data_IF_331237611150
#
_entry.id   IF_331237611150
#
_cell.length_a   1.000
_cell.length_b   1.000
_cell.length_c   1.000
_cell.angle_alpha   90.00
_cell.angle_beta   90.00
_cell.angle_gamma   90.00
#
_symmetry.space_group_name_H-M   'P 1'
#
loop_
_entity.id
_entity.type
_entity.pdbx_description
1 polymer ?
#
# COMPACT_ATOMS: atom_id res chain seq x y z
N UNK A 1 21.93 83.53 -0.83
CA UNK A 1 22.63 83.03 -2.11
C UNK A 1 22.64 81.83 -2.41
N UNK A 2 21.89 81.23 -2.89
CA UNK A 2 21.73 79.68 -3.99
C UNK A 2 22.41 78.56 -2.94
N UNK A 3 21.63 77.48 -2.18
CA UNK A 3 21.72 76.16 -2.75
C UNK A 3 22.50 75.20 -3.87
N UNK A 4 23.22 74.36 -3.45
CA UNK A 4 23.01 72.93 -3.61
C UNK A 4 23.86 71.79 -2.94
N UNK A 5 23.20 70.49 -3.11
CA UNK A 5 23.21 69.44 -2.76
C UNK A 5 24.38 68.80 -3.13
N UNK A 6 24.59 67.45 -2.86
CA UNK A 6 23.85 65.95 -2.59
C UNK A 6 24.49 64.75 -1.89
N UNK A 7 24.28 64.18 -0.88
CA UNK A 7 24.57 62.73 -0.83
C UNK A 7 25.76 61.65 -0.17
N UNK A 8 25.92 60.85 0.08
CA UNK A 8 24.87 59.43 0.05
C UNK A 8 25.06 58.92 1.47
N UNK A 9 23.90 58.46 2.17
CA UNK A 9 23.50 57.19 3.00
C UNK A 9 24.10 56.78 4.15
N UNK A 10 23.55 56.75 5.25
CA UNK A 10 23.82 56.08 6.29
C UNK A 10 23.29 54.47 6.75
N UNK A 11 23.72 53.73 7.32
CA UNK A 11 23.53 52.84 8.00
C UNK A 11 23.89 52.98 9.54
N UNK A 12 23.26 52.12 10.31
CA UNK A 12 23.36 51.68 11.59
C UNK A 12 22.92 50.94 12.00
N UNK A 13 24.21 49.40 12.77
CA UNK A 13 23.67 48.63 13.38
C UNK A 13 22.71 48.73 14.16
N UNK A 14 21.93 47.75 14.86
CA UNK A 14 21.37 47.65 16.06
C UNK A 14 21.93 46.27 17.00
N UNK A 15 22.25 46.23 18.20
CA UNK A 15 22.15 45.39 19.13
C UNK A 15 21.07 44.83 19.65
N UNK A 16 21.62 43.05 19.92
CA UNK A 16 20.84 42.56 20.73
C UNK A 16 20.42 42.89 21.99
N UNK A 17 19.23 42.46 22.63
CA UNK A 17 18.44 42.46 23.81
C UNK A 17 17.51 41.70 23.67
N UNK A 18 17.88 40.41 24.95
CA UNK A 18 17.04 39.42 25.09
C UNK A 18 16.01 39.50 25.81
N UNK A 19 14.34 39.22 25.39
CA UNK A 19 13.22 38.96 26.20
C UNK A 19 12.27 37.90 25.24
N UNK A 20 12.16 36.93 26.13
CA UNK A 20 10.06 36.14 25.99
C UNK A 20 10.20 35.58 24.67
N UNK A 21 9.85 34.14 25.54
CA UNK A 21 9.58 33.00 24.87
C UNK A 21 8.11 33.01 24.66
N UNK A 22 8.41 32.83 23.02
CA UNK A 22 6.49 32.32 21.95
C UNK A 22 6.81 30.62 21.85
N UNK A 23 5.81 30.06 22.24
CA UNK A 23 5.46 28.65 21.90
C UNK A 23 5.69 28.00 20.69
N UNK A 24 6.54 26.96 20.20
CA UNK A 24 6.39 26.15 19.55
C UNK A 24 6.23 26.78 17.59
N UNK A 25 7.03 27.19 17.44
CA UNK A 25 7.23 27.16 15.85
C UNK A 25 7.28 25.39 15.12
N UNK A 26 6.45 24.80 15.56
CA UNK A 26 6.15 24.11 14.01
C UNK A 26 6.43 24.38 12.95
N UNK A 27 7.53 24.22 12.50
CA UNK A 27 8.25 24.38 11.38
C UNK A 27 7.99 23.24 10.56
N UNK A 28 6.52 23.30 10.13
CA UNK A 28 5.81 22.20 8.97
C UNK A 28 6.47 23.12 7.60
N UNK A 29 7.69 22.30 7.25
CA UNK A 29 8.21 22.86 5.69
C UNK A 29 7.49 22.50 4.80
N UNK A 30 7.39 23.68 3.59
CA UNK A 30 5.79 23.19 3.14
C UNK A 30 6.00 21.77 2.32
N UNK A 31 5.02 21.25 2.08
CA UNK A 31 4.62 19.99 1.36
C UNK A 31 5.25 20.60 -0.03
N UNK A 32 5.71 20.15 -1.04
CA UNK A 32 5.67 20.56 -2.59
C UNK A 32 4.18 20.48 -3.14
N UNK A 33 3.52 21.81 -3.35
CA UNK A 33 2.28 21.38 -4.48
C UNK A 33 2.54 20.51 -5.56
N UNK A 34 1.99 19.41 -6.07
CA UNK A 34 2.30 18.93 -7.03
C UNK A 34 1.07 18.84 -7.81
N UNK A 35 1.62 19.70 -9.46
CA UNK A 35 0.69 19.80 -10.47
C UNK A 35 0.11 18.70 -10.81
N UNK A 36 -1.53 18.56 -11.22
CA UNK A 36 -2.05 17.49 -12.18
C UNK A 36 -2.97 16.82 -11.25
N UNK A 37 -4.17 16.78 -11.81
CA UNK A 37 -5.19 15.52 -11.34
C UNK A 37 -4.53 13.98 -11.18
N UNK A 38 -4.72 13.05 -10.01
CA UNK A 38 -4.71 11.52 -9.70
C UNK A 38 -5.56 11.25 -9.02
N UNK A 39 -6.10 9.79 -9.03
CA UNK A 39 -6.45 9.16 -8.32
C UNK A 39 -6.30 8.11 -7.39
N UNK A 40 -4.77 7.87 -6.81
CA UNK A 40 -3.69 7.32 -6.05
C UNK A 40 -2.58 7.76 -6.04
N UNK A 41 -2.64 7.87 -4.90
CA UNK A 41 -1.34 8.33 -4.37
C UNK A 41 -0.54 7.58 -3.19
N UNK A 42 1.03 7.54 -3.55
CA UNK A 42 1.77 7.06 -2.43
C UNK A 42 3.22 7.68 -2.07
N UNK A 43 4.30 7.16 -1.39
CA UNK A 43 5.50 7.94 -1.35
C UNK A 43 6.48 7.30 -1.52
N UNK A 44 7.82 7.39 -1.91
CA UNK A 44 8.70 7.22 -2.19
C UNK A 44 10.10 7.77 -1.55
N UNK A 45 11.20 7.12 -1.24
CA UNK A 45 12.16 7.82 -1.12
C UNK A 45 13.79 6.65 -1.65
N UNK A 46 14.72 7.63 -1.45
CA UNK A 46 16.10 6.68 -1.65
C UNK A 46 16.17 5.67 -0.56
N UNK A 47 16.48 4.21 -0.60
CA UNK A 47 16.45 3.06 0.00
C UNK A 47 17.65 4.02 1.59
N UNK A 48 18.89 4.58 1.14
CA UNK A 48 19.64 4.76 2.02
C UNK A 48 19.04 6.03 3.16
N UNK A 49 17.97 6.89 2.74
CA UNK A 49 17.53 7.94 2.97
C UNK A 49 16.17 7.38 4.25
N UNK A 50 15.71 6.45 4.72
CA UNK A 50 14.77 5.83 5.30
C UNK A 50 14.23 6.77 6.14
N UNK A 51 13.02 6.95 6.51
CA UNK A 51 12.72 8.03 7.80
C UNK A 51 12.47 7.17 9.00
N UNK A 52 13.08 8.17 9.80
CA UNK A 52 13.02 7.93 11.50
C UNK A 52 11.35 8.15 11.83
N UNK A 53 10.23 7.64 11.13
CA UNK A 53 8.99 7.43 11.82
C UNK A 53 8.06 7.21 10.41
N UNK A 54 6.87 7.17 10.79
CA UNK A 54 5.70 7.02 9.91
C UNK A 54 4.88 8.01 8.53
N UNK A 55 5.21 7.36 7.76
CA UNK A 55 5.18 8.44 6.70
C UNK A 55 3.58 8.42 6.84
N UNK A 56 2.71 9.75 6.60
CA UNK A 56 1.72 10.35 6.25
C UNK A 56 1.37 11.51 5.18
N UNK A 57 -0.01 10.83 4.44
CA UNK A 57 -0.11 11.43 3.42
C UNK A 57 -1.72 12.29 3.79
N UNK A 58 -1.76 13.28 3.16
CA UNK A 58 -3.20 13.95 2.89
C UNK A 58 -3.63 14.64 1.88
N UNK A 59 -5.14 14.58 0.99
CA UNK A 59 -5.26 14.97 -0.29
C UNK A 59 -6.29 15.40 -0.52
N UNK A 60 -6.46 16.85 -1.55
CA UNK A 60 -7.16 17.25 -1.77
C UNK A 60 -8.54 16.67 -3.04
N UNK A 61 -9.41 16.79 -3.18
CA UNK A 61 -10.14 16.42 -3.69
C UNK A 61 -10.69 17.58 -4.87
N UNK A 62 -10.38 16.98 -5.95
CA UNK A 62 -10.41 18.16 -7.11
C UNK A 62 -11.88 18.33 -7.22
N UNK A 63 -13.04 18.00 -7.06
CA UNK A 63 -14.46 18.35 -7.03
C UNK A 63 -14.95 19.32 -6.08
N UNK A 64 -13.88 19.44 -5.01
CA UNK A 64 -14.73 19.51 -3.57
C UNK A 64 -13.75 20.49 -2.93
N UNK A 65 -12.35 20.80 -3.15
CA UNK A 65 -11.12 21.32 -2.79
C UNK A 65 -10.99 20.69 -1.28
N UNK A 66 -12.06 20.00 -0.70
CA UNK A 66 -11.92 19.87 0.61
C UNK A 66 -10.82 18.87 0.94
N UNK A 67 -9.86 19.08 2.27
CA UNK A 67 -8.81 17.77 2.40
C UNK A 67 -8.93 16.68 2.76
N UNK A 68 -8.67 15.81 2.90
CA UNK A 68 -8.15 14.46 3.51
C UNK A 68 -8.24 14.65 5.04
N UNK A 69 -8.07 14.03 6.36
CA UNK A 69 -7.58 13.96 7.42
C UNK A 69 -6.25 13.28 6.70
N UNK A 70 -5.14 13.29 7.94
CA UNK A 70 -3.90 12.34 7.54
C UNK A 70 -4.34 11.62 7.80
N UNK A 71 -3.55 10.40 6.93
CA UNK A 71 -3.42 8.82 6.69
C UNK A 71 -2.37 8.39 6.89
N UNK A 72 -1.54 7.47 7.90
CA UNK A 72 -0.33 7.22 7.60
C UNK A 72 -0.53 5.70 6.76
N UNK A 73 0.65 5.85 6.00
CA UNK A 73 1.08 4.51 4.87
C UNK A 73 1.75 3.85 5.56
N UNK A 74 1.37 2.39 4.96
CA UNK A 74 2.42 1.27 5.39
C UNK A 74 3.67 0.91 4.52
N UNK A 75 4.60 0.64 5.08
CA UNK A 75 6.14 0.74 4.10
C UNK A 75 6.08 -0.43 3.48
N UNK A 76 6.18 -0.63 2.10
CA UNK A 76 6.41 -1.99 1.15
C UNK A 76 7.70 -2.31 1.51
N UNK A 77 7.63 -3.38 1.98
CA UNK A 77 9.38 -4.07 2.34
C UNK A 77 9.60 -3.97 0.79
N UNK A 78 11.19 -4.01 0.93
CA UNK A 78 12.19 -3.79 -0.19
C UNK A 78 12.10 -4.64 -1.27
N UNK A 79 11.87 -5.91 -1.30
CA UNK A 79 12.32 -6.83 -2.28
C UNK A 79 13.67 -6.68 -3.04
N UNK A 80 14.04 -7.85 -3.19
CA UNK A 80 15.35 -7.85 -4.32
C UNK A 80 15.16 -7.73 -5.51
N UNK A 81 14.21 -6.84 -6.17
CA UNK A 81 14.52 -6.34 -7.46
C UNK A 81 14.52 -5.23 -7.57
N UNK A 82 15.75 -4.67 -7.93
CA UNK A 82 16.97 -4.09 -8.17
C UNK A 82 16.60 -2.06 -7.97
N UNK A 83 15.54 -2.14 -6.89
CA UNK A 83 14.80 -0.70 -6.68
C UNK A 83 15.90 -0.13 -5.36
N UNK A 84 16.85 1.00 -6.29
CA UNK A 84 17.83 2.28 -5.51
C UNK A 84 16.41 3.05 -4.60
N UNK A 85 15.09 3.09 -4.78
CA UNK A 85 14.25 2.95 -3.37
C UNK A 85 12.97 2.33 -2.91
N UNK A 86 12.65 2.73 -1.70
CA UNK A 86 11.45 2.42 -0.82
C UNK A 86 10.46 2.93 -1.38
N UNK A 87 9.52 2.22 -0.88
CA UNK A 87 7.95 2.94 -1.21
C UNK A 87 6.80 2.06 -0.29
N UNK A 88 6.14 2.98 -0.47
CA UNK A 88 4.88 3.09 0.72
C UNK A 88 3.69 2.21 -0.31
N UNK A 89 3.15 1.50 0.64
CA UNK A 89 1.65 1.07 -0.31
C UNK A 89 0.75 2.44 -0.26
N UNK A 90 0.55 2.20 -1.67
CA UNK A 90 -0.52 3.55 -1.88
C UNK A 90 -1.44 3.73 -1.48
N UNK A 91 -2.63 4.51 -1.79
CA UNK A 91 -4.17 4.80 -1.35
C UNK A 91 -4.73 5.42 -2.19
N UNK A 92 -5.83 4.59 -2.14
CA UNK A 92 -6.96 5.37 -3.67
C UNK A 92 -7.33 6.72 -2.96
N UNK A 93 -7.31 7.68 -3.59
CA UNK A 93 -7.74 9.26 -3.04
C UNK A 93 -9.48 9.63 -3.45
N UNK A 94 -9.79 8.75 -4.89
CA UNK A 94 -10.29 9.16 -5.77
C UNK A 94 -10.02 10.25 -6.80
N UNK A 95 -10.74 11.12 -7.40
CA UNK A 95 -10.25 12.55 -7.92
C UNK A 95 -9.40 13.53 -7.13
N UNK A 96 -8.42 13.43 -7.21
CA UNK A 96 -7.59 14.64 -6.49
C UNK A 96 -6.77 15.43 -6.97
N UNK A 97 -6.11 17.10 -6.50
CA UNK A 97 -5.77 17.59 -7.31
C UNK A 97 -4.40 18.50 -6.93
N UNK A 98 -4.16 17.97 -5.09
CA UNK A 98 -3.18 18.21 -4.64
C UNK A 98 -3.26 17.04 -3.56
N UNK A 99 -1.51 17.16 -3.44
CA UNK A 99 -1.01 16.19 -2.17
C UNK A 99 -0.11 16.98 -1.14
N UNK A 100 0.09 16.21 -0.07
CA UNK A 100 0.73 16.69 1.09
C UNK A 100 1.41 15.75 2.13
N UNK A 101 2.50 15.54 1.98
CA UNK A 101 3.08 14.21 2.76
C UNK A 101 4.37 14.86 3.90
N UNK A 102 4.46 14.16 4.87
CA UNK A 102 5.20 14.36 5.95
C UNK A 102 5.91 12.66 6.83
N UNK A 103 6.76 12.95 7.52
CA UNK A 103 6.93 12.15 8.36
C UNK A 103 6.74 12.61 10.38
N UNK A 104 5.86 11.36 10.87
CA UNK A 104 5.55 11.45 12.01
C UNK A 104 6.34 10.63 12.81
N UNK A 105 6.92 10.85 14.23
CA UNK A 105 7.98 10.25 14.79
C UNK A 105 6.64 10.04 15.88
N UNK A 106 7.73 9.23 17.04
CA UNK A 106 6.74 8.11 17.93
C UNK A 106 6.81 9.37 18.99
N UNK A 107 7.18 10.38 19.11
CA UNK A 107 6.94 11.48 19.92
C UNK A 107 5.46 12.79 19.89
N UNK A 108 5.42 12.14 18.52
CA UNK A 108 4.06 13.16 17.89
C UNK A 108 4.62 13.89 16.82
N UNK A 109 5.70 14.79 17.06
CA UNK A 109 6.36 15.33 16.25
C UNK A 109 6.55 15.50 14.40
N UNK A 110 6.26 16.26 14.18
CA UNK A 110 6.28 15.69 12.77
C UNK A 110 7.19 16.50 11.78
N UNK A 111 7.89 15.82 10.53
CA UNK A 111 8.83 16.73 10.15
C UNK A 111 8.64 16.19 8.46
N UNK A 112 9.35 17.17 7.46
CA UNK A 112 8.83 17.13 6.14
C UNK A 112 9.64 15.36 5.25
N UNK A 113 9.47 15.12 4.48
CA UNK A 113 9.59 14.11 3.61
C UNK A 113 11.21 14.09 3.63
N UNK A 114 12.17 12.89 4.08
CA UNK A 114 13.62 13.27 3.98
C UNK A 114 14.26 13.62 2.27
N UNK A 115 15.51 13.70 2.07
CA UNK A 115 15.86 14.77 0.87
C UNK A 115 15.90 13.44 -0.24
N UNK A 116 15.42 13.79 -1.57
CA UNK A 116 15.09 12.51 -2.83
C UNK A 116 13.39 12.08 -2.79
N UNK A 117 12.95 12.24 -1.43
CA UNK A 117 11.77 11.13 -1.52
C UNK A 117 10.74 12.07 -1.95
N UNK A 118 9.64 11.80 -2.97
CA UNK A 118 8.38 11.95 -3.61
C UNK A 118 7.32 11.43 -3.20
N UNK A 119 6.27 12.13 -3.54
CA UNK A 119 4.57 12.04 -3.45
C UNK A 119 4.32 11.01 -4.87
N UNK A 120 4.26 9.88 -4.95
CA UNK A 120 4.41 9.01 -5.90
C UNK A 120 2.70 8.97 -6.40
N UNK A 121 2.29 9.72 -7.66
CA UNK A 121 1.10 9.52 -8.07
C UNK A 121 0.84 8.92 -9.49
N UNK A 122 -0.56 8.47 -9.24
CA UNK A 122 -1.28 7.73 -10.28
C UNK A 122 -2.29 8.10 -11.02
N UNK A 123 -2.65 8.73 -12.18
CA UNK A 123 -3.55 8.85 -12.41
C UNK A 123 -4.20 8.21 -12.95
N UNK A 124 -5.50 7.09 -12.59
CA UNK A 124 -6.12 5.73 -13.20
C UNK A 124 -6.51 6.60 -14.54
N UNK A 125 -6.64 5.83 -15.16
CA UNK A 125 -7.61 5.63 -16.61
C UNK A 125 -8.44 4.98 -17.20
N UNK A 126 -9.42 4.98 -17.26
CA UNK A 126 -10.62 3.45 -17.78
C UNK A 126 -10.16 2.98 -18.77
N UNK A 127 -10.29 1.76 -18.41
CA UNK A 127 -9.41 0.72 -19.63
C UNK A 127 -10.00 1.13 -20.99
N UNK A 128 -9.32 0.99 -21.81
CA UNK A 128 -9.81 1.17 -23.44
C UNK A 128 -10.62 0.04 -24.18
N UNK A 129 -11.76 0.20 -23.77
CA UNK A 129 -12.75 -1.04 -24.12
C UNK A 129 -13.50 -0.76 -23.16
N UNK A 130 -14.89 -1.06 -23.53
CA UNK A 130 -16.07 -1.04 -22.48
C UNK A 130 -15.71 -2.45 -21.65
N UNK A 131 -15.83 -1.55 -20.43
CA UNK A 131 -15.71 -2.76 -18.84
C UNK A 131 -17.07 -3.77 -19.41
N UNK A 132 -16.91 -5.04 -19.37
CA UNK A 132 -18.64 -5.90 -19.44
C UNK A 132 -19.57 -5.29 -18.11
N UNK A 133 -20.59 -4.47 -18.41
CA UNK A 133 -21.37 -4.82 -17.21
C UNK A 133 -21.22 -5.86 -16.38
N UNK A 134 -21.05 -6.13 -15.30
CA UNK A 134 -20.76 -7.76 -14.26
C UNK A 134 -22.54 -7.97 -13.94
N UNK A 135 -22.97 -9.12 -15.27
CA UNK A 135 -23.37 -10.01 -14.31
C UNK A 135 -22.57 -10.70 -13.24
N UNK A 136 -23.11 -10.34 -12.06
CA UNK A 136 -22.23 -11.04 -11.20
C UNK A 136 -23.02 -12.04 -10.34
N UNK A 137 -22.51 -12.88 -11.19
CA UNK A 137 -22.35 -14.56 -10.39
C UNK A 137 -21.66 -14.71 -9.42
N UNK A 138 -22.29 -14.74 -8.13
CA UNK A 138 -21.57 -15.20 -6.70
C UNK A 138 -20.56 -16.35 -7.00
N UNK A 139 -19.71 -16.04 -6.73
CA UNK A 139 -18.73 -17.26 -6.79
C UNK A 139 -17.61 -17.53 -7.73
N UNK A 140 -17.11 -16.40 -8.19
CA UNK A 140 -16.39 -16.54 -9.78
C UNK A 140 -15.18 -15.11 -9.14
N UNK A 141 -13.93 -15.86 -9.13
CA UNK A 141 -12.64 -15.17 -9.22
C UNK A 141 -12.97 -14.27 -10.59
N UNK A 142 -12.83 -12.72 -10.22
CA UNK A 142 -12.74 -11.93 -11.71
C UNK A 142 -11.67 -11.65 -11.61
N UNK A 143 -11.47 -12.21 -13.47
CA UNK A 143 -9.97 -12.45 -13.96
C UNK A 143 -9.50 -11.37 -14.30
N UNK A 144 -8.13 -11.19 -14.58
CA UNK A 144 -7.07 -9.86 -15.30
C UNK A 144 -7.81 -9.51 -16.10
N UNK A 145 -8.21 -9.73 -17.24
CA UNK A 145 -9.08 -9.67 -18.56
C UNK A 145 -10.52 -8.67 -18.14
N UNK A 146 -11.00 -8.93 -16.92
CA UNK A 146 -12.63 -8.58 -16.51
C UNK A 146 -12.20 -7.18 -15.98
N UNK A 147 -11.09 -6.93 -15.13
CA UNK A 147 -10.95 -5.77 -14.62
C UNK A 147 -9.83 -4.74 -14.98
N UNK A 148 -9.80 -5.29 -16.26
CA UNK A 148 -9.22 -4.66 -16.98
C UNK A 148 -7.46 -4.49 -17.12
N UNK A 149 -6.75 -5.30 -16.77
CA UNK A 149 -5.05 -5.52 -16.61
C UNK A 149 -4.68 -5.24 -17.80
N UNK A 150 -3.77 -4.26 -17.80
CA UNK A 150 -2.87 -3.86 -19.11
C UNK A 150 -1.39 -4.97 -18.95
N UNK A 151 -1.77 -5.85 -19.38
CA UNK A 151 -0.86 -6.71 -19.94
C UNK A 151 0.55 -6.77 -20.38
N UNK A 152 0.90 -5.43 -21.42
CA UNK A 152 1.58 -5.09 -21.36
C UNK A 152 3.24 -4.14 -20.31
N UNK A 153 2.04 -4.20 -19.61
CA UNK A 153 3.11 -3.84 -18.29
C UNK A 153 3.79 -4.63 -17.48
N UNK A 154 3.12 -6.17 -17.60
CA UNK A 154 4.47 -7.33 -17.30
C UNK A 154 5.66 -6.70 -17.73
N UNK A 155 6.31 -7.39 -16.44
CA UNK A 155 7.76 -7.57 -16.93
C UNK A 155 7.54 -8.91 -17.14
N UNK A 156 9.05 -9.73 -16.66
CA UNK A 156 9.70 -11.01 -16.67
C UNK A 156 8.20 -11.93 -16.24
N UNK A 157 8.66 -13.20 -17.21
CA UNK A 157 7.47 -14.08 -16.94
C UNK A 157 7.12 -14.63 -15.35
N UNK A 158 5.91 -15.44 -15.34
CA UNK A 158 5.80 -15.62 -14.14
C UNK A 158 6.64 -16.71 -13.33
N UNK A 159 7.01 -16.92 -11.97
CA UNK A 159 8.12 -17.72 -11.59
C UNK A 159 6.18 -18.65 -10.57
N UNK A 160 7.01 -19.60 -10.18
CA UNK A 160 5.96 -20.99 -9.39
C UNK A 160 7.09 -21.73 -8.36
N UNK A 161 6.30 -21.34 -6.87
CA UNK A 161 6.99 -22.62 -6.04
C UNK A 161 6.19 -23.38 -6.29
N UNK A 162 6.91 -24.41 -5.46
CA UNK A 162 6.51 -26.03 -5.98
C UNK A 162 4.64 -26.54 -5.31
N UNK A 163 4.40 -25.12 -4.10
CA UNK A 163 2.64 -25.33 -3.97
C UNK A 163 2.49 -24.31 -2.88
N UNK A 164 1.25 -24.20 -2.70
CA UNK A 164 0.88 -22.99 -1.52
C UNK A 164 0.63 -23.50 -0.46
N UNK A 165 1.74 -23.62 0.78
CA UNK A 165 1.65 -23.78 2.05
C UNK A 165 0.94 -22.70 2.89
N UNK A 166 0.38 -21.72 2.63
CA UNK A 166 -0.04 -20.74 3.87
C UNK A 166 -0.85 -19.48 2.58
N UNK A 167 -1.82 -19.22 3.34
CA UNK A 167 -2.03 -18.08 2.57
C UNK A 167 -1.97 -16.92 3.69
N UNK A 168 -1.52 -15.34 3.32
CA UNK A 168 -1.17 -14.20 3.80
C UNK A 168 -2.07 -13.63 3.28
N UNK A 169 -2.94 -12.66 5.03
CA UNK A 169 -3.65 -11.89 4.40
C UNK A 169 -3.36 -10.51 4.76
N UNK A 170 -3.58 -9.64 3.87
CA UNK A 170 -3.50 -8.33 3.72
C UNK A 170 -4.23 -7.61 3.88
N UNK A 171 -4.26 -5.77 3.78
CA UNK A 171 -4.81 -4.52 3.63
C UNK A 171 -4.02 -4.17 2.47
N UNK A 172 -4.59 -3.09 1.73
CA UNK A 172 -3.89 -2.08 0.49
C UNK A 172 -4.35 -0.76 1.85
N UNK A 173 -4.32 -0.32 3.18
CA UNK A 173 -4.14 0.66 3.33
C UNK A 173 -5.25 2.39 2.58
N UNK A 174 -6.20 1.21 1.58
CA UNK A 174 -6.93 2.05 0.81
C UNK A 174 -8.21 3.26 1.81
N UNK A 175 -8.39 3.71 0.97
CA UNK A 175 -10.02 4.10 2.10
C UNK A 175 -11.13 3.08 1.78
N UNK A 176 -11.99 3.27 2.91
CA UNK A 176 -13.05 2.43 2.60
C UNK A 176 -14.54 2.70 1.86
N UNK A 177 -13.92 4.13 1.76
CA UNK A 177 -15.57 4.96 1.44
C UNK A 177 -15.58 4.58 -0.52
N UNK A 178 -14.67 3.85 -0.88
CA UNK A 178 -15.22 3.72 -2.65
C UNK A 178 -16.89 2.76 -2.90
N UNK A 179 -17.02 3.08 -3.78
CA UNK A 179 -17.95 2.04 -4.65
C UNK A 179 -17.59 0.41 -5.23
N UNK A 180 -17.90 -0.29 -4.75
CA UNK A 180 -17.25 -1.27 -5.31
C UNK A 180 -17.54 -1.89 -6.62
N UNK A 181 -17.80 -1.23 -7.42
CA UNK A 181 -18.03 -0.56 -8.66
C UNK A 181 -16.60 -0.09 -9.64
N UNK A 182 -15.81 0.67 -8.28
CA UNK A 182 -15.03 1.15 -8.67
C UNK A 182 -13.57 0.21 -8.24
N UNK A 183 -13.51 -0.82 -7.95
CA UNK A 183 -12.75 -1.91 -7.53
C UNK A 183 -11.89 -2.46 -8.44
N UNK A 184 -12.29 -2.29 -9.86
CA UNK A 184 -11.27 -2.63 -10.96
C UNK A 184 -10.06 -1.48 -11.15
N UNK A 185 -10.68 -0.15 -11.09
CA UNK A 185 -10.15 1.24 -11.16
C UNK A 185 -9.34 1.24 -10.30
N UNK A 186 -9.09 1.12 -8.95
CA UNK A 186 -8.35 0.82 -7.71
C UNK A 186 -7.34 -0.37 -7.66
N UNK A 187 -7.68 -1.68 -8.23
CA UNK A 187 -7.10 -2.73 -8.68
C UNK A 187 -5.80 -2.36 -9.87
N UNK A 188 -5.92 -1.11 -11.06
CA UNK A 188 -5.36 -0.85 -12.07
C UNK A 188 -4.85 0.28 -11.57
N UNK A 189 -4.65 1.27 -10.40
CA UNK A 189 -4.16 2.04 -10.24
C UNK A 189 -3.07 1.08 -9.31
N UNK A 190 -3.04 0.43 -8.28
CA UNK A 190 -2.08 -0.13 -7.53
C UNK A 190 -1.47 -1.14 -8.36
N UNK A 191 -1.83 -1.61 -9.51
CA UNK A 191 -1.06 -2.50 -10.32
C UNK A 191 0.11 -1.39 -11.82
N UNK A 192 -0.32 -0.54 -12.08
CA UNK A 192 0.37 0.44 -12.16
C UNK A 192 1.45 1.19 -10.99
N UNK A 193 1.07 1.10 -9.94
CA UNK A 193 2.00 2.05 -8.97
C UNK A 193 3.07 0.60 -8.59
N UNK A 194 2.99 -0.05 -8.86
CA UNK A 194 3.41 -1.55 -8.62
C UNK A 194 4.78 -2.02 -9.69
N UNK A 195 4.28 -1.14 -10.69
CA UNK A 195 5.28 -1.51 -12.31
C UNK A 195 6.18 -0.76 -12.32
N UNK A 196 5.26 0.38 -12.34
CA UNK A 196 5.79 1.86 -12.84
C UNK A 196 6.52 2.74 -11.89
N UNK A 197 5.97 2.42 -10.62
CA UNK A 197 6.78 3.13 -9.17
C UNK A 197 7.58 2.10 -8.61
N UNK A 198 7.27 1.31 -8.36
CA UNK A 198 8.21 0.35 -7.52
C UNK A 198 9.11 -0.55 -8.26
N UNK A 199 8.91 -0.86 -9.71
CA UNK A 199 9.77 -1.39 -10.93
C UNK A 199 9.31 -3.15 -10.51
N UNK A 200 8.08 -3.19 -10.28
CA UNK A 200 7.97 -5.15 -10.20
C UNK A 200 7.54 -5.38 -11.62
N UNK A 201 7.70 -6.68 -11.37
CA UNK A 201 7.29 -7.24 -12.61
C UNK A 201 6.00 -7.33 -13.08
N UNK A 202 4.64 -7.54 -11.63
CA UNK A 202 3.44 -7.38 -11.91
C UNK A 202 2.83 -6.88 -10.53
N UNK A 203 1.56 -7.00 -10.42
CA UNK A 203 0.63 -6.45 -9.16
C UNK A 203 1.45 -7.06 -8.09
N UNK A 204 1.89 -7.02 -6.81
CA UNK A 204 2.71 -8.08 -5.88
C UNK A 204 1.41 -9.47 -5.09
N UNK A 205 0.56 -8.69 -5.13
CA UNK A 205 -0.52 -9.36 -4.35
C UNK A 205 -0.86 -10.79 -5.57
N UNK A 206 -1.16 -12.13 -4.93
CA UNK A 206 -1.91 -13.15 -5.90
C UNK A 206 -3.07 -12.83 -6.12
N UNK A 207 -4.02 -12.06 -4.64
CA UNK A 207 -5.55 -12.00 -5.28
C UNK A 207 -5.96 -10.69 -4.66
N UNK A 208 -7.05 -9.98 -4.94
CA UNK A 208 -7.73 -8.81 -4.12
C UNK A 208 -8.70 -9.13 -3.43
N UNK A 209 -9.90 -8.51 -2.78
CA UNK A 209 -10.89 -8.76 -2.32
C UNK A 209 -11.41 -7.08 -2.38
N UNK A 210 -12.56 -7.13 -2.47
CA UNK A 210 -13.30 -5.50 -2.18
C UNK A 210 -14.00 -6.14 -1.02
N UNK A 211 -14.80 -5.04 -0.15
CA UNK A 211 -15.90 -4.48 0.62
C UNK A 211 -17.00 -5.18 0.61
N UNK A 212 -17.16 -5.87 -0.95
CA UNK A 212 -18.17 -6.29 -1.19
C UNK A 212 -17.92 -7.59 -1.11
N UNK A 213 -17.02 -8.54 -1.04
CA UNK A 213 -16.84 -9.78 -1.29
C UNK A 213 -16.59 -10.50 -2.71
N UNK A 214 -16.16 -9.49 -3.55
CA UNK A 214 -15.93 -9.89 -4.58
C UNK A 214 -14.27 -10.31 -4.94
N UNK A 215 -13.80 -11.43 -5.37
CA UNK A 215 -12.33 -11.81 -5.45
C UNK A 215 -11.99 -11.52 -6.73
N UNK A 216 -10.74 -10.85 -7.50
CA UNK A 216 -10.19 -10.74 -8.19
C UNK A 216 -8.89 -11.24 -8.42
N UNK A 217 -8.54 -12.01 -9.47
CA UNK A 217 -6.94 -12.59 -9.88
C UNK A 217 -5.93 -11.00 -9.89
N UNK A 218 -5.07 -11.60 -8.94
CA UNK A 218 -3.59 -10.40 -8.76
C UNK A 218 -2.75 -10.65 -10.03
N UNK A 219 -1.43 -11.14 -9.10
CA UNK A 219 0.08 -11.71 -10.31
C UNK A 219 -0.67 -12.80 -10.95
N UNK A 220 -0.48 -12.19 -12.39
CA UNK A 220 -0.36 -13.58 -13.44
C UNK A 220 -0.20 -14.42 -13.81
N UNK A 221 -1.24 -16.01 -13.85
CA UNK A 221 -0.53 -16.90 -14.20
C UNK A 221 -1.06 -17.71 -12.49
N UNK A 222 -1.65 -17.02 -11.75
CA UNK A 222 -1.75 -17.17 -10.32
C UNK A 222 -2.96 -18.36 -10.10
N UNK A 223 -4.15 -18.07 -10.85
CA UNK A 223 -5.15 -18.99 -10.32
C UNK A 223 -5.96 -20.30 -9.55
N UNK A 224 -5.10 -21.71 -10.72
CA UNK A 224 -4.91 -22.93 -9.47
C UNK A 224 -3.44 -22.94 -9.27
N UNK A 225 -2.64 -22.31 -9.68
CA UNK A 225 -1.07 -22.31 -9.71
C UNK A 225 -0.28 -21.79 -8.45
N UNK A 226 0.52 -22.00 -8.00
CA UNK A 226 1.91 -21.40 -7.35
C UNK A 226 2.26 -20.30 -7.27
N UNK A 227 2.01 -19.04 -7.98
CA UNK A 227 2.24 -18.25 -8.84
C UNK A 227 3.16 -17.46 -7.37
N UNK A 228 4.64 -17.12 -7.82
CA UNK A 228 5.59 -16.17 -6.34
C UNK A 228 4.79 -15.34 -6.93
N UNK A 229 4.13 -14.31 -5.37
CA UNK A 229 4.19 -12.83 -5.41
C UNK A 229 5.47 -11.61 -4.93
N UNK A 230 4.86 -10.70 -5.18
CA UNK A 230 5.73 -9.97 -3.91
C UNK A 230 4.99 -8.73 -3.26
N UNK A 231 4.41 -9.74 -1.69
CA UNK A 231 3.43 -9.28 -1.19
C UNK A 231 4.12 -9.16 0.18
N UNK A 232 5.20 -10.16 0.61
CA UNK A 232 5.48 -10.35 1.32
C UNK A 232 7.32 -10.52 1.80
N UNK A 233 8.12 -9.67 2.01
CA UNK A 233 9.54 -10.21 1.69
C UNK A 233 9.97 -11.29 2.75
N UNK A 234 10.70 -12.02 1.83
CA UNK A 234 11.19 -13.45 2.82
C UNK A 234 10.62 -14.30 2.59
N UNK A 235 8.82 -13.86 2.37
CA UNK A 235 7.94 -15.14 2.57
C UNK A 235 7.17 -14.90 1.27
N UNK A 236 7.71 -14.94 0.15
CA UNK A 236 6.94 -14.77 -1.40
C UNK A 236 6.69 -15.91 -2.05
N UNK A 237 7.71 -17.01 -1.39
CA UNK A 237 7.72 -17.89 -2.10
C UNK A 237 7.04 -19.04 -1.42
N UNK A 238 6.04 -20.36 -2.37
CA UNK A 238 5.36 -20.93 -1.55
C UNK A 238 3.95 -20.39 -0.68
N UNK A 239 3.64 -18.89 -0.72
CA UNK A 239 2.66 -18.69 -0.06
C UNK A 239 1.52 -17.71 -1.14
N UNK A 240 0.61 -17.90 -0.71
CA UNK A 240 -0.14 -16.85 -1.56
C UNK A 240 -1.20 -15.50 -0.65
N UNK A 241 -0.86 -14.39 -1.17
CA UNK A 241 -0.78 -13.40 -0.46
C UNK A 241 -2.54 -12.70 -1.09
N UNK A 242 -3.40 -12.35 -0.63
CA UNK A 242 -4.62 -11.79 -0.58
C UNK A 242 -5.09 -10.44 -0.05
N UNK A 243 -5.22 -9.68 -0.73
CA UNK A 243 -5.38 -8.11 0.12
C UNK A 243 -6.68 -7.87 -0.31
N UNK A 244 -6.60 -7.14 0.92
CA UNK A 244 -8.46 -6.86 1.33
C UNK A 244 -8.46 -5.50 1.06
N UNK A 245 -8.91 -4.44 -0.51
CA UNK A 245 -9.06 -3.75 -0.50
C UNK A 245 -9.63 -3.03 0.68
N UNK A 246 -9.15 -2.08 1.38
CA UNK A 246 -9.08 -1.05 2.45
C UNK A 246 -8.04 -1.12 3.20
N UNK A 247 -8.86 -0.09 4.45
CA UNK A 247 -7.99 0.03 5.63
C UNK A 247 -8.80 -0.42 7.16
N UNK A 248 -8.35 -1.79 7.68
CA UNK A 248 -9.00 -2.51 8.40
C UNK A 248 -8.22 -2.19 10.07
N UNK A 249 -7.27 -1.08 10.14
CA UNK A 249 -6.97 -0.56 11.58
C UNK A 249 -7.55 -0.65 12.11
N UNK A 250 -8.81 0.58 12.04
CA UNK A 250 -9.78 0.54 13.00
C UNK A 250 -11.52 0.63 12.66
N UNK A 251 -11.44 0.46 11.04
CA UNK A 251 -12.53 0.13 10.53
C UNK A 251 -13.40 -1.19 10.50
N UNK A 252 -14.66 -1.96 10.80
CA UNK A 252 -15.24 -2.94 11.33
C UNK A 252 -14.93 -3.55 9.64
N UNK A 253 -14.93 -4.99 9.59
CA UNK A 253 -14.88 -5.70 8.68
C UNK A 253 -15.98 -6.36 7.89
N UNK A 254 -16.46 -5.95 6.84
CA UNK A 254 -17.71 -7.01 6.57
C UNK A 254 -17.70 -8.42 6.63
N UNK A 255 -18.82 -8.76 6.39
CA UNK A 255 -19.04 -10.11 6.89
C UNK A 255 -18.48 -10.99 5.51
N UNK A 256 -18.95 -10.08 4.71
CA UNK A 256 -19.27 -10.82 3.44
C UNK A 256 -17.48 -11.20 2.91
N UNK A 257 -16.89 -9.97 3.29
CA UNK A 257 -15.29 -10.09 3.32
C UNK A 257 -14.46 -11.23 3.48
N UNK A 258 -14.93 -11.30 5.27
CA UNK A 258 -14.93 -12.50 6.10
C UNK A 258 -15.39 -13.85 5.33
N UNK A 259 -16.17 -14.20 4.79
CA UNK A 259 -16.64 -15.38 4.24
C UNK A 259 -15.98 -15.28 2.95
N UNK A 260 -16.09 -14.83 1.77
CA UNK A 260 -14.91 -14.65 0.66
C UNK A 260 -13.45 -15.17 0.94
N UNK A 261 -13.09 -14.54 2.03
CA UNK A 261 -11.73 -15.33 2.49
C UNK A 261 -11.41 -16.40 3.42
N UNK A 262 -12.19 -17.07 3.34
CA UNK A 262 -12.66 -18.34 3.80
C UNK A 262 -12.66 -19.10 2.97
N UNK A 263 -13.71 -19.02 2.12
CA UNK A 263 -13.64 -19.86 0.78
C UNK A 263 -12.66 -19.97 -0.21
N UNK A 264 -11.89 -18.91 -0.36
CA UNK A 264 -10.36 -18.31 -1.02
C UNK A 264 -9.69 -19.65 -0.38
N UNK A 265 -9.51 -19.66 1.58
CA UNK A 265 -8.86 -20.09 1.45
C UNK A 265 -8.71 -21.46 1.90
N UNK A 266 -9.55 -21.83 1.98
CA UNK A 266 -10.14 -23.41 1.50
C UNK A 266 -9.98 -23.60 0.22
N UNK A 267 -10.02 -23.39 -0.70
CA UNK A 267 -9.94 -23.63 -2.28
C UNK A 267 -8.57 -23.66 -2.45
N UNK A 268 -7.64 -22.69 -2.68
CA UNK A 268 -6.43 -22.65 -2.69
C UNK A 268 -5.40 -23.61 -1.83
N UNK A 269 -6.01 -23.47 -0.60
CA UNK A 269 -4.81 -24.65 0.31
C UNK A 269 -5.32 -26.15 0.32
N UNK A 270 -6.59 -26.25 -0.36
CA UNK A 270 -7.34 -27.53 -0.48
C UNK A 270 -6.33 -28.35 -2.00
N UNK A 271 -5.96 -27.17 -2.91
CA UNK A 271 -5.77 -27.78 -4.31
C UNK A 271 -4.10 -28.48 -4.11
N UNK A 272 -3.41 -28.31 -2.48
CA UNK A 272 -2.31 -28.45 -2.21
C UNK A 272 -2.35 -29.73 -0.55
N UNK A 273 -4.03 -29.96 -0.97
CA UNK A 273 -3.86 -31.08 0.40
C UNK A 273 -4.50 -30.26 2.07
N UNK A 274 -4.60 -29.34 2.03
CA UNK A 274 -4.41 -28.49 3.21
C UNK A 274 -5.55 -27.85 3.84
N UNK A 275 -5.27 -28.18 4.98
CA UNK A 275 -6.54 -27.55 6.01
C UNK A 275 -6.45 -26.42 6.62
N UNK A 276 -7.36 -24.97 6.59
CA UNK A 276 -7.20 -23.59 6.75
C UNK A 276 -6.64 -23.67 8.33
N UNK A 277 -7.13 -24.25 9.34
CA UNK A 277 -6.79 -24.19 10.67
C UNK A 277 -5.67 -25.41 11.57
N UNK A 278 -4.39 -25.56 10.00
CA UNK A 278 -3.79 -26.71 10.25
C UNK A 278 -2.57 -25.25 10.45
N UNK A 279 -1.12 -25.26 11.29
CA UNK A 279 0.04 -24.93 11.07
C UNK A 279 1.02 -25.34 10.38
N UNK A 280 1.78 -24.76 10.03
CA UNK A 280 2.87 -24.75 8.92
C UNK A 280 4.17 -23.73 9.37
N UNK A 281 5.29 -24.27 9.28
CA UNK A 281 6.83 -23.76 9.27
C UNK A 281 7.26 -23.44 8.08
N UNK A 282 6.87 -21.85 8.12
CA UNK A 282 7.36 -21.11 6.75
C UNK A 282 9.26 -21.11 7.22
N UNK A 283 9.97 -21.05 5.85
CA UNK A 283 11.11 -20.64 5.86
C UNK A 283 11.80 -19.13 5.59
N UNK A 284 12.14 -18.06 6.01
CA UNK A 284 12.73 -16.97 5.56
C UNK A 284 13.58 -17.20 4.20
N UNK A 285 13.23 -16.98 3.09
CA UNK A 285 14.20 -16.92 1.74
C UNK A 285 15.05 -16.12 1.64
N UNK A 286 14.86 -14.83 2.09
CA UNK A 286 15.59 -13.70 2.49
C UNK A 286 15.56 -12.70 3.67
N UNK A 287 16.30 -11.91 4.41
CA UNK A 287 16.47 -11.46 5.95
C UNK A 287 15.44 -10.43 5.05
N UNK A 288 14.31 -9.99 5.93
CA UNK A 288 13.36 -9.00 6.48
C UNK A 288 13.55 -7.66 6.59
N UNK A 289 13.85 -7.69 8.03
CA UNK A 289 14.11 -6.94 9.12
C UNK A 289 13.75 -7.47 10.31
N UNK A 290 12.77 -8.60 9.96
CA UNK A 290 11.48 -9.38 11.60
C UNK A 290 12.69 -10.85 11.68
N UNK A 291 13.36 -11.26 10.41
CA UNK A 291 13.49 -12.66 10.37
C UNK A 291 14.78 -12.66 9.28
N UNK A 292 15.96 -13.61 9.86
CA UNK A 292 16.84 -13.65 8.93
C UNK A 292 16.79 -14.42 7.38
N UNK A 293 17.55 -14.56 6.70
CA UNK A 293 17.50 -15.62 5.84
C UNK A 293 17.92 -16.80 6.50
N UNK A 294 16.44 -17.91 6.29
CA UNK A 294 17.33 -19.59 6.81
C UNK A 294 16.06 -19.34 7.99
N UNK A 295 15.53 -18.60 8.74
CA UNK A 295 14.88 -18.74 9.45
C UNK A 295 13.68 -19.27 9.57
N UNK A 296 12.88 -20.23 10.78
CA UNK A 296 11.98 -21.12 10.81
C UNK A 296 10.52 -20.60 11.49
N UNK A 297 9.89 -19.87 11.06
CA UNK A 297 8.85 -19.30 11.19
C UNK A 297 7.21 -20.06 11.32
N UNK A 298 6.81 -20.55 12.69
CA UNK A 298 5.45 -21.08 12.42
C UNK A 298 4.33 -20.63 12.76
N UNK A 299 3.65 -20.88 11.56
CA UNK A 299 2.32 -19.89 11.70
C UNK A 299 1.08 -20.75 10.98
N UNK A 300 -0.23 -20.36 11.66
CA UNK A 300 -1.19 -20.59 10.77
C UNK A 300 -0.97 -20.95 9.09
N UNK A 301 -1.54 -21.59 8.71
CA UNK A 301 -2.12 -22.00 7.19
C UNK A 301 -2.72 -20.91 6.49
N UNK A 302 -3.47 -20.00 7.48
CA UNK A 302 -3.89 -18.73 7.14
C UNK A 302 -3.24 -17.60 8.47
N UNK A 303 -2.87 -16.90 8.00
CA UNK A 303 -2.15 -15.59 8.65
C UNK A 303 -2.28 -14.83 8.41
N UNK A 304 -1.39 -13.70 9.06
CA UNK A 304 -1.42 -11.78 8.18
C UNK A 304 0.20 -11.87 7.98
N UNK A 305 0.00 -10.72 7.69
CA UNK A 305 1.70 -10.51 7.01
C UNK A 305 2.41 -9.96 7.85
N UNK A 306 1.68 -9.12 9.00
CA UNK A 306 2.33 -8.80 10.68
C UNK A 306 3.05 -10.39 11.45
N UNK A 307 2.63 -11.39 10.78
CA UNK A 307 2.88 -12.64 11.37
C UNK A 307 4.57 -13.51 11.09
N UNK A 308 5.00 -12.64 9.03
CA UNK A 308 5.79 -13.01 8.66
C UNK A 308 6.83 -11.62 8.49
N UNK A 309 6.20 -10.57 8.37
CA UNK A 309 7.18 -9.43 8.13
C UNK A 309 6.62 -7.70 9.38
N UNK A 310 7.63 -6.83 9.58
CA UNK A 310 7.55 -5.70 10.36
C UNK A 310 6.44 -5.04 10.11
N UNK A 311 5.04 -4.99 10.19
CA UNK A 311 3.93 -4.50 9.69
C UNK A 311 2.82 -4.33 10.29
N UNK A 312 1.82 -3.20 10.24
CA UNK A 312 0.75 -2.96 10.79
C UNK A 312 -0.52 -4.26 10.07
N UNK A 313 -0.15 -4.35 8.46
CA UNK A 313 -1.08 -5.03 7.82
C UNK A 313 -1.31 -6.65 8.61
N UNK A 314 -2.80 -6.98 8.44
CA UNK A 314 -3.62 -6.17 7.24
C UNK A 314 -4.71 -5.34 8.59
N UNK A 315 -4.13 -4.61 9.23
CA UNK A 315 -4.80 -3.78 10.37
C UNK A 315 -5.48 -4.66 11.57
N UNK A 316 -5.53 -3.82 12.82
CA UNK A 316 -6.00 -5.22 13.68
C UNK A 316 -7.69 -5.44 13.66
N UNK A 317 -8.47 -4.86 12.79
CA UNK A 317 -9.77 -5.23 12.94
C UNK A 317 -9.64 -6.74 12.17
N UNK A 318 -9.19 -6.68 11.57
CA UNK A 318 -9.30 -8.15 9.85
C UNK A 318 -8.26 -8.96 11.01
N UNK A 319 -6.68 -8.73 11.49
CA UNK A 319 -6.02 -9.44 11.94
C UNK A 319 -7.14 -10.45 13.18
N UNK A 320 -7.92 -9.64 13.85
CA UNK A 320 -8.83 -9.85 14.84
C UNK A 320 -9.69 -10.97 13.93
N UNK A 321 -10.18 -11.04 12.91
CA UNK A 321 -10.97 -12.07 12.27
C UNK A 321 -10.45 -13.51 11.56
N UNK A 322 -8.79 -13.31 11.80
CA UNK A 322 -8.08 -14.84 11.12
C UNK A 322 -8.77 -16.18 12.31
N UNK A 323 -8.91 -16.10 13.35
CA UNK A 323 -9.90 -17.30 13.91
C UNK A 323 -11.03 -17.35 13.43
N UNK A 324 -11.96 -16.77 13.04
CA UNK A 324 -13.48 -16.48 12.37
C UNK A 324 -12.67 -17.59 10.82
N UNK A 325 -12.29 -16.49 10.16
CA UNK A 325 -11.82 -17.33 8.86
C UNK A 325 -11.10 -18.81 8.75
N UNK A 326 -10.39 -18.81 9.22
CA UNK A 326 -9.17 -20.56 9.80
C UNK A 326 -11.03 -21.38 9.85
N UNK A 327 -11.54 -20.92 10.70
CA UNK A 327 -12.75 -22.45 11.36
C UNK A 327 -13.77 -22.05 10.24
N UNK A 328 -13.88 -21.09 9.68
CA UNK A 328 -15.02 -21.63 8.51
C UNK A 328 -14.60 -21.64 6.88
N UNK A 329 -12.45 -21.78 7.10
CA UNK A 329 -12.28 -22.17 5.77
C UNK A 329 -11.97 -23.72 6.17
N UNK A 330 -12.08 -24.44 7.53
CA UNK A 330 -11.85 -26.12 8.07
C UNK A 330 -12.63 -26.67 7.53
#
# INVERSE_FOLDING_TARGET
>A
MRLRKRAVAALPAVLVLAGLSVPGSSASAEPTPTQGEFSLAGVSWPSAQQPAGAVQIRTRAAGTGAWSPWHTLDVTPRQTESGTRTTTEPRWTGPADEAQARVVRADGSSTPLPRGARIEKVKEQPATGAAPRPLARKGVIKTRKQWGANESWRGDPPEYGSKVEAVLVHHTVDSNSYDCADAPAIIRAIYRYHVKTNGWNDIGYNFMVDRCGRIYEGRYGGGSRPVVGAHSMGFNNNTSGVAVIGDYRSKAVPSKVTSILARFARWKLNIAGYRANQKVTLEAGVSNGKYDKGDKVRVYRVAAHRNVYATSCPGAKLYGKLGTIRSSAS
#
